data_IF_095560277079
#
_entry.id   IF_095560277079
#
_cell.length_a   1.000
_cell.length_b   1.000
_cell.length_c   1.000
_cell.angle_alpha   90.00
_cell.angle_beta   90.00
_cell.angle_gamma   90.00
#
_symmetry.space_group_name_H-M   'P 1'
#
loop_
_entity.id
_entity.type
_entity.pdbx_description
1 polymer ?
#
# COMPACT_ATOMS: atom_id res chain seq x y z
N UNK A 1 1.09 12.73 18.80
CA UNK A 1 1.79 11.48 17.27
C UNK A 1 2.82 10.84 18.77
N UNK A 2 2.24 9.66 18.42
CA UNK A 2 3.55 8.78 19.24
C UNK A 2 5.22 8.83 18.99
N UNK A 3 5.97 8.91 20.12
CA UNK A 3 7.14 9.22 19.56
C UNK A 3 7.64 8.28 18.85
N UNK A 4 6.96 6.84 19.31
CA UNK A 4 7.78 5.89 18.15
C UNK A 4 7.72 5.36 16.97
N UNK A 5 6.82 6.04 16.55
CA UNK A 5 6.27 6.08 15.02
C UNK A 5 7.60 6.67 14.13
N UNK A 6 8.09 5.83 13.57
CA UNK A 6 9.39 6.33 12.33
C UNK A 6 8.35 7.14 11.12
N UNK A 7 9.12 8.39 10.82
CA UNK A 7 8.79 9.26 9.84
C UNK A 7 8.17 8.17 8.59
N UNK A 8 7.03 8.70 8.27
CA UNK A 8 6.71 7.38 7.48
C UNK A 8 6.86 7.73 5.83
N UNK A 9 7.62 8.61 5.08
CA UNK A 9 8.01 8.34 3.96
C UNK A 9 9.66 7.36 4.39
N UNK A 10 10.13 7.61 5.47
CA UNK A 10 11.29 7.07 5.40
C UNK A 10 11.20 5.55 6.02
N UNK A 11 9.79 5.10 6.11
CA UNK A 11 9.28 3.73 6.92
C UNK A 11 8.66 3.05 4.96
N UNK A 12 8.05 3.91 4.41
CA UNK A 12 8.05 3.04 3.05
C UNK A 12 8.43 2.56 1.70
N UNK A 13 9.81 3.87 1.95
CA UNK A 13 10.86 3.73 1.08
C UNK A 13 11.58 2.60 0.59
N UNK A 14 11.32 1.95 -0.49
CA UNK A 14 11.94 0.68 -1.27
C UNK A 14 11.40 -0.24 -0.56
N UNK A 15 9.95 -0.41 0.13
CA UNK A 15 9.08 -1.68 0.49
C UNK A 15 8.43 -1.83 -0.57
N UNK A 16 7.97 -3.08 -0.70
CA UNK A 16 7.53 -4.20 -1.48
C UNK A 16 6.17 -3.97 -0.93
N UNK A 17 5.04 -3.60 -1.33
CA UNK A 17 3.54 -3.66 -0.51
C UNK A 17 2.51 -4.24 -1.41
N UNK A 18 1.56 -5.14 -1.17
CA UNK A 18 0.33 -5.56 -1.34
C UNK A 18 -0.69 -4.27 -1.04
N UNK A 19 -1.34 -4.80 -1.73
CA UNK A 19 -2.87 -3.70 -1.43
C UNK A 19 -4.20 -4.36 -1.91
N UNK A 20 -4.54 -5.19 -0.40
CA UNK A 20 -6.20 -5.68 -0.90
C UNK A 20 -7.13 -4.63 -1.19
N UNK A 21 -7.96 -4.65 -2.61
CA UNK A 21 -8.98 -3.50 -2.33
C UNK A 21 -8.00 -2.26 -3.01
N UNK A 22 -6.79 -2.01 -3.21
CA UNK A 22 -5.95 -0.99 -3.84
C UNK A 22 -6.64 -0.32 -5.00
N UNK A 23 -7.75 -0.85 -5.83
CA UNK A 23 -8.27 -0.75 -7.13
C UNK A 23 -9.27 -0.35 -6.84
N UNK A 24 -10.06 -0.24 -5.83
CA UNK A 24 -11.42 0.44 -5.07
C UNK A 24 -10.70 1.95 -4.87
N UNK A 25 -12.88 2.15 -3.90
CA UNK A 25 -12.49 3.71 -3.73
C UNK A 25 -11.77 4.32 -2.78
N UNK A 26 -11.41 3.57 -1.56
CA UNK A 26 -10.70 3.82 -0.75
C UNK A 26 -8.74 3.73 -1.13
N UNK A 27 -9.44 2.37 -1.69
CA UNK A 27 -7.77 1.98 -2.06
C UNK A 27 -6.74 2.42 -2.76
N UNK A 28 -7.48 2.97 -3.98
CA UNK A 28 -6.58 3.89 -4.89
C UNK A 28 -5.90 4.85 -4.25
N UNK A 29 -6.60 6.17 -3.38
CA UNK A 29 -6.04 7.02 -2.69
C UNK A 29 -4.78 6.04 -1.82
N UNK A 30 -5.10 5.04 -1.10
CA UNK A 30 -3.92 4.34 -0.58
C UNK A 30 -2.65 4.15 -1.33
N UNK A 31 -2.83 3.47 -2.47
CA UNK A 31 -2.12 3.30 -3.34
C UNK A 31 -1.01 4.37 -3.75
N UNK A 32 -1.98 5.40 -4.24
CA UNK A 32 -1.30 6.83 -4.66
C UNK A 32 -0.43 7.50 -3.43
N UNK A 33 -0.88 7.82 -2.12
CA UNK A 33 0.26 7.83 -1.24
C UNK A 33 1.15 6.77 -0.77
N UNK A 34 1.27 5.35 -1.14
CA UNK A 34 2.62 4.71 -1.15
C UNK A 34 3.18 5.24 -2.10
N UNK A 35 2.65 5.75 -3.25
CA UNK A 35 3.46 6.03 -4.43
C UNK A 35 4.52 7.43 -4.04
N UNK A 36 3.45 7.75 -3.42
CA UNK A 36 4.22 9.51 -3.16
C UNK A 36 5.25 9.17 -1.92
N UNK A 37 5.58 8.30 -1.36
CA UNK A 37 5.90 8.38 -0.08
C UNK A 37 7.90 6.69 -0.89
N UNK A 38 7.47 6.70 -2.10
CA UNK A 38 8.66 5.87 -2.79
C UNK A 38 8.91 4.67 -2.25
N UNK A 39 7.58 3.79 -1.92
CA UNK A 39 7.32 2.17 -2.23
C UNK A 39 8.15 1.71 -3.60
N UNK A 40 8.53 1.12 -3.47
CA UNK A 40 9.39 0.37 -4.75
C UNK A 40 8.41 -0.44 -5.95
N UNK A 41 7.20 -1.36 -5.01
CA UNK A 41 6.47 -2.21 -6.01
C UNK A 41 5.23 -2.29 -5.05
N UNK A 42 4.30 -1.95 -5.64
CA UNK A 42 3.10 -1.26 -5.25
C UNK A 42 1.99 -2.66 -5.94
N UNK A 43 1.49 -3.96 -5.38
CA UNK A 43 0.73 -4.51 -6.03
C UNK A 43 -0.23 -4.60 -5.74
N UNK A 44 -1.76 -4.41 -6.27
CA UNK A 44 -3.30 -4.71 -5.84
C UNK A 44 -4.34 -5.56 -6.55
N UNK A 45 -3.64 -7.10 -6.39
CA UNK A 45 -4.81 -7.78 -6.77
C UNK A 45 -6.45 -7.58 -6.63
N UNK A 46 -6.78 -8.02 -8.28
CA UNK A 46 -7.57 -7.96 -8.24
C UNK A 46 -8.63 -9.22 -7.74
N UNK A 47 -9.68 -9.22 -7.01
CA UNK A 47 -10.52 -10.04 -6.44
C UNK A 47 -10.85 -11.61 -7.61
N UNK A 48 -10.97 -11.07 -9.00
CA UNK A 48 -11.52 -11.89 -10.03
C UNK A 48 -10.28 -12.80 -10.55
N UNK A 49 -8.95 -12.07 -10.23
CA UNK A 49 -7.45 -12.92 -10.68
C UNK A 49 -6.74 -13.87 -9.87
N UNK A 50 -7.67 -13.70 -8.20
CA UNK A 50 -7.27 -14.13 -6.97
C UNK A 50 -8.51 -14.66 -5.97
N UNK A 51 -8.54 -15.43 -5.27
CA UNK A 51 -9.11 -15.95 -3.99
C UNK A 51 -8.23 -14.99 -3.06
N UNK A 52 -8.35 -14.27 -2.42
CA UNK A 52 -7.71 -13.68 -0.69
C UNK A 52 -8.06 -13.74 0.29
N UNK A 53 -9.86 -15.19 0.14
CA UNK A 53 -9.71 -15.62 1.47
C UNK A 53 -9.42 -16.79 1.54
N UNK A 54 -9.22 -17.58 2.85
CA UNK A 54 -9.36 -19.16 3.44
C UNK A 54 -9.99 -19.13 4.80
#
# INVERSE_FOLDING_TARGET
MNPDWPDSTTFWRNKRVTVTGGAGFLGSFVVDKLRERWAADIFAPRKREYDLAQ
#
